data_IF_009234013254
#
_entry.id   IF_009234013254
#
_cell.length_a   1.000
_cell.length_b   1.000
_cell.length_c   1.000
_cell.angle_alpha   90.00
_cell.angle_beta   90.00
_cell.angle_gamma   90.00
#
_symmetry.space_group_name_H-M   'P 1'
#
loop_
_entity.id
_entity.type
_entity.pdbx_description
1 polymer ?
#
# COMPACT_ATOMS: atom_id res chain seq x y z
N UNK A 1 2.21 10.86 1.11
CA UNK A 1 3.56 10.44 0.65
C UNK A 1 4.44 10.52 2.30
N UNK A 2 5.24 9.94 2.30
CA UNK A 2 6.04 9.96 3.43
C UNK A 2 7.18 11.03 3.10
N UNK A 3 8.09 11.38 4.16
CA UNK A 3 9.28 12.12 4.16
C UNK A 3 9.81 11.82 4.60
N UNK A 4 10.88 11.51 4.42
CA UNK A 4 12.21 10.74 5.46
C UNK A 4 12.56 9.17 5.40
N UNK A 5 11.37 8.76 4.97
CA UNK A 5 11.79 6.80 5.04
C UNK A 5 12.98 6.42 4.25
N UNK A 6 13.13 7.25 3.38
CA UNK A 6 14.51 6.63 2.80
C UNK A 6 15.78 7.00 3.83
N UNK A 7 15.46 7.71 4.98
CA UNK A 7 16.14 8.06 5.79
C UNK A 7 16.65 6.29 7.13
N UNK A 8 15.58 5.06 6.42
CA UNK A 8 15.34 3.75 7.24
C UNK A 8 16.18 2.78 6.45
N UNK A 9 17.00 3.01 4.93
CA UNK A 9 16.96 2.39 3.87
C UNK A 9 17.60 0.95 4.62
N UNK A 10 18.55 1.38 5.91
CA UNK A 10 19.41 -0.10 6.32
C UNK A 10 18.43 -1.01 7.15
N UNK A 11 17.51 -0.38 7.54
CA UNK A 11 16.53 -1.26 8.64
C UNK A 11 15.37 -1.95 7.76
N UNK A 12 15.32 -1.66 6.71
CA UNK A 12 13.99 -2.01 5.54
C UNK A 12 14.26 -2.50 4.56
N UNK A 13 15.82 -2.52 4.16
CA UNK A 13 16.26 -3.35 2.95
C UNK A 13 15.84 -2.32 1.99
N UNK A 14 15.76 -1.05 1.88
CA UNK A 14 15.38 -0.35 0.68
C UNK A 14 15.65 1.17 0.86
N UNK A 15 15.69 1.73 -0.24
CA UNK A 15 15.90 3.42 -0.02
C UNK A 15 14.49 3.48 -0.96
N UNK A 16 13.29 4.31 -0.09
CA UNK A 16 12.58 4.46 -0.86
C UNK A 16 11.41 5.51 -0.05
N UNK A 17 10.62 5.89 -0.68
CA UNK A 17 9.30 7.04 -0.15
C UNK A 17 8.17 6.07 -0.41
N UNK A 18 7.18 6.02 0.10
CA UNK A 18 5.70 5.85 0.30
C UNK A 18 4.50 7.18 -0.51
N UNK A 19 3.75 6.72 -1.45
CA UNK A 19 2.97 7.61 -1.67
C UNK A 19 1.97 6.79 -1.44
N UNK A 20 0.71 7.31 -0.43
CA UNK A 20 -1.22 6.65 -0.21
C UNK A 20 -1.44 6.84 -1.94
N UNK A 21 -1.93 6.30 -2.19
CA UNK A 21 -3.00 5.94 -3.56
C UNK A 21 -4.84 6.14 -3.28
N UNK A 22 -5.06 7.21 -2.47
CA UNK A 22 -6.68 7.22 -2.27
C UNK A 22 -7.12 8.49 -2.50
N UNK A 23 -8.72 8.64 -2.86
CA UNK A 23 -9.51 9.42 -2.98
C UNK A 23 -10.06 9.99 -2.01
N UNK A 24 -10.02 8.74 -0.86
CA UNK A 24 -10.56 9.24 0.43
C UNK A 24 -9.80 10.46 1.14
N UNK A 25 -11.43 11.45 1.19
CA UNK A 25 -10.68 12.87 2.40
C UNK A 25 -11.13 12.58 3.72
N UNK A 26 -11.04 11.48 4.21
CA UNK A 26 -11.24 10.84 6.12
C UNK A 26 -9.85 10.93 6.28
N UNK A 27 -9.76 11.93 7.53
CA UNK A 27 -8.24 11.92 7.66
C UNK A 27 -7.35 10.78 8.49
N UNK A 28 -8.86 9.76 8.88
CA UNK A 28 -8.09 8.38 9.24
C UNK A 28 -7.40 7.62 8.66
N UNK A 29 -7.16 7.92 6.51
CA UNK A 29 -6.77 7.29 5.95
C UNK A 29 -5.39 7.60 6.10
N UNK A 30 -4.54 8.82 6.71
CA UNK A 30 -3.58 9.33 7.06
C UNK A 30 -3.04 8.70 8.52
N UNK A 31 -3.70 8.98 8.96
CA UNK A 31 -3.62 7.45 10.19
C UNK A 31 -3.12 6.51 10.54
N UNK A 32 -4.30 5.61 9.68
CA UNK A 32 -3.69 4.23 9.19
C UNK A 32 -2.60 4.06 8.05
N UNK A 33 -1.91 4.40 7.38
CA UNK A 33 -1.19 4.86 6.40
C UNK A 33 0.45 5.04 7.52
N UNK A 34 0.28 6.39 7.94
CA UNK A 34 1.52 6.38 9.07
C UNK A 34 1.30 4.95 10.53
N UNK A 35 0.40 4.89 10.10
CA UNK A 35 0.78 3.32 11.45
C UNK A 35 1.20 2.08 11.13
N UNK A 36 1.23 2.08 9.77
CA UNK A 36 1.37 0.83 8.55
C UNK A 36 2.89 1.25 8.70
N UNK A 37 3.00 2.57 8.13
CA UNK A 37 4.86 2.96 7.83
C UNK A 37 5.64 2.40 9.24
N UNK A 38 5.40 2.88 10.25
CA UNK A 38 5.73 2.68 11.77
C UNK A 38 6.06 1.28 12.05
N UNK A 39 4.74 0.54 11.50
CA UNK A 39 4.57 -0.95 12.24
C UNK A 39 6.24 -1.67 11.23
N UNK A 40 5.99 -0.96 9.73
CA UNK A 40 7.07 -1.45 9.29
C UNK A 40 8.51 -1.29 9.27
N UNK A 41 8.93 -0.06 9.62
CA UNK A 41 9.98 0.40 10.29
C UNK A 41 10.69 -0.06 11.84
N UNK A 42 10.15 -0.34 12.62
CA UNK A 42 9.83 -0.71 13.65
C UNK A 42 10.31 -2.12 13.48
N UNK A 43 9.28 -3.28 12.68
CA UNK A 43 9.85 -4.77 12.71
C UNK A 43 11.00 -4.76 11.40
N UNK A 44 11.70 -3.77 11.15
CA UNK A 44 12.64 -3.86 10.70
C UNK A 44 12.36 -4.61 8.86
N UNK A 45 10.84 -4.34 8.32
CA UNK A 45 10.37 -5.70 7.73
C UNK A 45 11.34 -5.41 6.52
N UNK A 46 11.71 -6.35 5.39
CA UNK A 46 12.05 -6.26 4.17
C UNK A 46 10.94 -5.82 3.35
N UNK A 47 11.32 -4.65 3.04
CA UNK A 47 10.09 -4.08 2.38
C UNK A 47 10.04 -3.46 0.45
N UNK A 48 9.50 -3.87 0.17
CA UNK A 48 9.39 -3.82 -1.49
C UNK A 48 8.15 -4.05 -2.07
N UNK A 49 7.88 -4.14 -3.54
CA UNK A 49 6.81 -4.87 -4.07
C UNK A 49 6.14 -5.73 -3.51
N UNK A 50 4.76 -5.79 -3.16
CA UNK A 50 4.02 -7.04 -2.59
C UNK A 50 3.85 -6.94 -1.25
N UNK A 51 4.69 -6.34 -0.20
CA UNK A 51 4.43 -6.15 0.86
C UNK A 51 2.91 -5.63 1.24
N UNK A 52 2.47 -6.61 1.95
CA UNK A 52 0.93 -6.47 2.57
C UNK A 52 1.12 -5.94 4.45
N UNK A 53 0.41 -5.25 4.87
CA UNK A 53 0.01 -4.66 6.02
C UNK A 53 -1.57 -4.71 6.87
N UNK A 54 -1.38 -6.05 7.31
CA UNK A 54 -2.84 -6.57 7.58
C UNK A 54 -3.29 -5.92 8.97
N UNK A 55 -4.68 -5.83 9.46
CA UNK A 55 -4.70 -5.13 10.83
C UNK A 55 -5.49 -3.95 11.39
N UNK A 56 -5.95 -3.06 9.81
CA UNK A 56 -6.41 -2.04 9.55
C UNK A 56 -7.74 -1.49 10.31
N UNK A 57 -8.50 -2.96 10.53
CA UNK A 57 -9.58 -3.18 11.45
C UNK A 57 -9.33 -3.26 13.16
N UNK A 58 -8.14 -3.12 13.33
CA UNK A 58 -7.81 -3.15 14.51
C UNK A 58 -7.36 -1.65 15.41
N UNK A 59 -6.66 -0.66 13.62
CA UNK A 59 -6.32 0.80 14.08
C UNK A 59 -7.90 1.44 14.02
N UNK A 60 -8.44 1.13 12.88
CA UNK A 60 -10.11 1.91 12.74
C UNK A 60 -11.03 0.65 12.71
N UNK A 61 -11.74 0.00 13.40
CA UNK A 61 -12.68 -0.71 12.83
C UNK A 61 -14.08 0.27 12.25
N UNK A 62 -14.44 1.33 12.53
CA UNK A 62 -15.21 2.05 11.42
C UNK A 62 -14.87 2.16 10.25
N UNK A 63 -13.76 2.41 10.07
CA UNK A 63 -13.51 2.70 8.59
C UNK A 63 -13.26 1.10 7.53
N UNK A 64 -12.85 0.18 8.27
CA UNK A 64 -12.72 -1.03 7.75
C UNK A 64 -13.89 -1.74 7.56
N UNK A 65 -14.97 -1.48 8.65
CA UNK A 65 -16.29 -1.60 8.22
C UNK A 65 -16.93 -0.59 7.16
N UNK A 66 -16.68 0.43 6.82
CA UNK A 66 -17.02 1.57 5.88
C UNK A 66 -16.89 1.11 4.82
N UNK A 67 -15.46 0.98 4.40
CA UNK A 67 -15.38 0.67 2.89
C UNK A 67 -14.56 -0.51 2.56
N UNK A 68 -15.11 -1.38 3.60
CA UNK A 68 -14.92 -2.97 3.23
C UNK A 68 -12.96 -2.98 2.93
N UNK A 69 -12.58 -2.73 3.84
CA UNK A 69 -11.10 -2.31 3.51
C UNK A 69 -10.05 -3.06 4.77
N UNK A 70 -9.57 -4.08 4.74
CA UNK A 70 -8.47 -4.56 6.14
C UNK A 70 -7.47 -4.26 6.35
N UNK A 71 -6.92 -4.36 4.58
CA UNK A 71 -5.40 -3.83 4.83
C UNK A 71 -4.66 -3.22 3.79
N UNK A 72 -3.39 -2.85 3.66
CA UNK A 72 -2.56 -1.73 2.46
C UNK A 72 -1.49 -2.94 2.04
N UNK A 73 -1.48 -2.49 0.40
CA UNK A 73 -1.01 -3.25 -0.34
C UNK A 73 -0.07 -2.19 -0.56
N UNK A 74 1.17 -2.78 -0.71
CA UNK A 74 2.47 -1.83 -1.48
C UNK A 74 3.19 -2.27 -2.91
N UNK A 75 3.10 -1.37 -3.71
CA UNK A 75 3.59 -2.24 -5.10
C UNK A 75 4.43 -0.73 -5.51
N UNK A 76 4.94 -0.79 -6.57
CA UNK A 76 5.67 0.03 -7.58
C UNK A 76 4.39 0.95 -8.28
N UNK A 77 4.81 2.16 -7.90
CA UNK A 77 3.70 3.29 -8.54
C UNK A 77 3.76 3.26 -10.12
N UNK A 78 2.59 3.40 -10.59
CA UNK A 78 2.01 3.21 -11.68
C UNK A 78 1.10 3.69 -12.14
N UNK A 79 0.61 4.90 -11.08
CA UNK A 79 0.01 6.34 -11.52
C UNK A 79 0.36 7.57 -12.15
N UNK A 80 2.00 6.98 -11.92
CA UNK A 80 2.24 8.58 -12.61
C UNK A 80 4.03 7.85 -13.65
N UNK A 81 4.60 8.85 -14.33
CA UNK A 81 5.06 8.54 -15.53
C UNK A 81 6.28 7.45 -14.63
N UNK A 82 6.95 6.66 -15.29
CA UNK A 82 8.35 6.08 -14.65
C UNK A 82 9.29 6.43 -14.46
N UNK A 83 9.73 8.34 -15.33
CA UNK A 83 10.36 9.02 -14.53
C UNK A 83 10.15 9.48 -13.32
N UNK A 84 9.20 9.52 -12.70
CA UNK A 84 8.70 10.02 -11.54
C UNK A 84 8.68 8.94 -10.37
N UNK A 85 9.45 7.72 -10.46
CA UNK A 85 9.52 6.36 -9.95
C UNK A 85 10.33 6.54 -9.20
N UNK A 86 11.66 7.57 -9.38
CA UNK A 86 13.08 7.10 -8.55
C UNK A 86 13.01 8.68 -8.36
N UNK A 87 13.86 8.86 -7.45
CA UNK A 87 14.02 10.57 -6.69
C UNK A 87 15.69 10.23 -6.80
N UNK A 88 16.15 11.28 -7.45
CA UNK A 88 17.74 11.51 -7.20
C UNK A 88 18.65 10.10 -7.91
N UNK A 89 17.53 9.28 -8.91
CA UNK A 89 18.86 7.97 -9.27
C UNK A 89 19.07 7.07 -8.20
N UNK A 90 18.53 7.19 -7.06
CA UNK A 90 18.80 6.44 -5.80
C UNK A 90 18.02 6.05 -5.01
N UNK A 91 16.68 6.52 -5.17
CA UNK A 91 15.78 6.19 -3.95
C UNK A 91 14.10 5.84 -5.06
N UNK A 92 13.92 5.21 -4.59
CA UNK A 92 12.26 4.42 -5.64
C UNK A 92 10.98 5.01 -5.11
N UNK A 93 9.85 5.05 -5.49
CA UNK A 93 8.96 5.62 -5.21
C UNK A 93 7.80 4.41 -4.92
N UNK A 94 7.25 3.78 -4.38
CA UNK A 94 6.60 2.93 -3.81
C UNK A 94 5.28 3.34 -4.25
N UNK A 95 3.61 2.75 -4.43
CA UNK A 95 2.73 3.23 -3.52
C UNK A 95 1.70 2.13 -2.94
N UNK A 96 1.12 2.70 -2.22
CA UNK A 96 0.25 1.79 -1.33
C UNK A 96 -1.17 2.18 -1.30
N UNK A 97 -2.16 1.36 -1.64
CA UNK A 97 -3.43 1.26 -1.49
C UNK A 97 -4.22 0.47 -0.79
N UNK A 98 -5.63 0.54 -0.66
CA UNK A 98 -6.26 -0.39 0.74
C UNK A 98 -6.77 -1.08 -0.37
N UNK A 99 -6.67 -2.81 0.06
CA UNK A 99 -7.40 -3.98 -0.34
C UNK A 99 -8.44 -4.79 0.97
N UNK A 100 -9.29 -5.34 0.31
CA UNK A 100 -10.37 -6.04 1.38
C UNK A 100 -9.72 -7.25 1.23
N UNK A 101 -10.16 -8.04 2.72
CA UNK A 101 -9.92 -8.95 3.33
C UNK A 101 -9.94 -10.06 2.23
N UNK A 102 -10.55 -10.50 1.20
CA UNK A 102 -10.68 -11.56 0.40
C UNK A 102 -9.39 -11.10 -0.63
N UNK A 103 -9.37 -9.74 -1.08
CA UNK A 103 -7.63 -9.47 -1.61
C UNK A 103 -6.59 -9.67 -0.78
N UNK A 104 -6.65 -9.33 -0.24
CA UNK A 104 -5.34 -9.72 0.91
C UNK A 104 -5.34 -11.21 0.93
N UNK A 105 -6.28 -12.10 1.24
CA UNK A 105 -6.10 -13.77 1.54
C UNK A 105 -5.64 -14.03 0.08
N UNK A 106 -6.07 -13.50 -1.45
CA UNK A 106 -5.66 -13.93 -2.37
C UNK A 106 -4.23 -13.56 -2.39
N UNK A 107 -3.76 -12.43 -2.09
CA UNK A 107 -2.45 -12.26 -2.59
C UNK A 107 -1.44 -13.10 -1.60
N UNK A 108 -1.93 -13.44 -0.38
CA UNK A 108 -1.10 -14.60 0.10
C UNK A 108 -0.74 -15.45 -0.05
N UNK A 109 -2.40 -16.20 -1.00
CA UNK A 109 -2.50 -17.53 -2.04
C UNK A 109 -1.68 -17.42 -2.99
N UNK A 110 -1.98 -17.02 -3.66
CA UNK A 110 -1.67 -16.37 -5.09
C UNK A 110 -0.31 -15.59 -5.41
N UNK A 111 -0.15 -15.07 -4.59
CA UNK A 111 0.51 -14.00 -4.66
C UNK A 111 0.50 -12.44 -5.49
N UNK A 112 1.19 -11.62 -5.09
CA UNK A 112 1.04 -10.04 -5.90
C UNK A 112 1.14 -9.89 -7.19
N UNK A 113 1.66 -10.91 -8.18
CA UNK A 113 1.75 -10.56 -8.99
C UNK A 113 1.04 -11.05 -9.93
N UNK A 114 0.30 -12.49 -9.53
CA UNK A 114 -1.56 -12.46 -9.99
C UNK A 114 -2.55 -11.94 -9.45
N UNK A 115 -2.29 -10.65 -8.09
CA UNK A 115 -3.56 -10.01 -7.70
C UNK A 115 -3.23 -9.06 -8.67
N UNK A 116 -1.77 -8.49 -9.29
CA UNK A 116 -2.05 -7.19 -10.07
C UNK A 116 -2.47 -7.41 -11.72
N UNK A 117 -2.28 -8.97 -11.67
CA UNK A 117 -2.39 -9.15 -12.83
C UNK A 117 -4.43 -9.31 -13.14
N UNK A 118 -4.82 -9.72 -12.10
CA UNK A 118 -6.37 -9.58 -11.89
C UNK A 118 -6.72 -7.69 -11.71
N UNK A 119 -6.79 -6.90 -11.28
CA UNK A 119 -6.57 -5.44 -11.39
C UNK A 119 -6.52 -4.97 -12.29
N UNK A 120 -5.22 -5.31 -13.18
CA UNK A 120 -5.38 -4.85 -14.79
C UNK A 120 -6.33 -5.59 -15.78
N UNK A 121 -6.52 -6.75 -15.58
CA UNK A 121 -7.56 -7.15 -16.70
C UNK A 121 -9.15 -7.21 -16.16
N UNK A 122 -9.29 -6.30 -15.40
CA UNK A 122 -10.37 -5.83 -14.90
C UNK A 122 -10.62 -4.55 -14.65
N UNK A 123 -9.57 -4.00 -15.60
CA UNK A 123 -9.85 -2.16 -15.33
C UNK A 123 -9.37 -1.51 -13.63
N UNK A 124 -9.08 -2.36 -12.67
CA UNK A 124 -9.93 -1.20 -11.25
C UNK A 124 -8.91 -0.37 -11.06
N UNK A 125 -10.19 0.75 -10.41
CA UNK A 125 -9.37 1.85 -9.63
C UNK A 125 -9.17 1.87 -8.09
N UNK A 126 -7.52 1.87 -8.84
CA UNK A 126 -7.24 1.69 -6.58
C UNK A 126 -7.40 2.41 -5.76
N UNK A 127 -7.63 3.90 -6.32
CA UNK A 127 -7.74 4.85 -6.09
C UNK A 127 -8.99 4.95 -5.26
N UNK A 128 -10.48 4.55 -5.96
CA UNK A 128 -11.40 4.52 -5.31
C UNK A 128 -11.40 3.95 -4.35
N UNK A 129 -11.34 4.40 -3.35
CA UNK A 129 -12.33 3.84 -1.44
C UNK A 129 -12.92 2.80 -1.50
N UNK A 130 -14.31 3.35 -2.29
CA UNK A 130 -15.28 2.98 -2.09
C UNK A 130 -15.28 1.82 -3.14
N UNK A 131 -14.43 1.43 -4.35
CA UNK A 131 -14.47 0.12 -5.09
C UNK A 131 -15.06 -0.92 -4.32
N UNK A 132 -15.46 -1.91 -5.15
CA UNK A 132 -15.84 -3.00 -4.76
C UNK A 132 -14.36 -4.45 -5.07
N UNK A 133 -14.49 -5.02 -3.74
CA UNK A 133 -13.21 -6.22 -4.12
C UNK A 133 -13.62 -7.09 -5.25
N UNK A 134 -12.45 -6.79 -5.90
CA UNK A 134 -12.79 -7.77 -6.91
C UNK A 134 -11.96 -9.05 -7.13
N UNK A 135 -12.03 -9.45 -6.42
CA UNK A 135 -12.01 -10.88 -5.60
C UNK A 135 -13.26 -11.99 -5.13
#
# INVERSE_FOLDING_TARGET
ATFGMSGYAEEIKNCCEVVLATECDYDKCAEIFMNAIFYILENKMNFGKGVLIEGINNIDAEFSKKYNKTALYFTNIYILPEEFAIINNQCKIYMAFFVSEKEAQYIKEKGSEKFEDVLEQNNIDVINIDRESVI
#
